data_IF_896884914029
#
_entry.id   IF_896884914029
#
_cell.length_a   1.000
_cell.length_b   1.000
_cell.length_c   1.000
_cell.angle_alpha   90.00
_cell.angle_beta   90.00
_cell.angle_gamma   90.00
#
_symmetry.space_group_name_H-M   'P 1'
#
loop_
_entity.id
_entity.type
_entity.pdbx_description
1 polymer ?
#
# COMPACT_ATOMS: atom_id res chain seq x y z
N UNK A 1 12.42 -20.14 67.92
CA UNK A 1 10.89 -20.84 67.54
C UNK A 1 10.07 -20.22 67.58
N UNK A 2 9.64 -20.10 66.75
CA UNK A 2 8.46 -19.10 66.59
C UNK A 2 7.93 -18.92 65.21
N UNK A 3 7.18 -20.51 64.51
CA UNK A 3 6.58 -20.44 63.33
C UNK A 3 5.22 -19.34 62.87
N UNK A 4 5.62 -18.64 62.17
CA UNK A 4 3.94 -17.76 61.62
C UNK A 4 3.65 -18.81 60.32
N UNK A 5 2.70 -19.12 60.06
CA UNK A 5 2.16 -19.42 59.01
C UNK A 5 1.17 -18.72 58.28
N UNK A 6 1.28 -18.76 57.11
CA UNK A 6 0.67 -17.71 56.46
C UNK A 6 -0.54 -18.60 55.53
N UNK A 7 -2.09 -18.06 55.86
CA UNK A 7 -2.99 -18.61 55.46
C UNK A 7 -2.95 -17.84 53.65
N UNK A 8 -3.29 -18.59 52.75
CA UNK A 8 -3.59 -17.83 52.06
C UNK A 8 -5.27 -18.01 51.66
N UNK A 9 -5.78 -16.94 50.89
CA UNK A 9 -6.80 -17.36 50.68
C UNK A 9 -6.98 -16.80 49.12
N UNK A 10 -7.66 -18.35 49.03
CA UNK A 10 -7.94 -18.33 47.36
C UNK A 10 -9.80 -17.60 46.85
N UNK A 11 -9.21 -16.42 46.11
CA UNK A 11 -10.59 -16.33 45.89
C UNK A 11 -10.77 -16.77 44.08
N UNK A 12 -12.10 -17.75 44.47
CA UNK A 12 -12.66 -18.69 43.00
C UNK A 12 -13.49 -16.99 42.60
N UNK A 13 -13.15 -17.02 41.47
CA UNK A 13 -13.79 -15.88 40.43
C UNK A 13 -14.64 -17.10 39.21
N UNK A 14 -15.83 -16.48 40.15
CA UNK A 14 -16.67 -17.39 38.96
C UNK A 14 -17.44 -16.42 37.72
N UNK A 15 -16.98 -17.21 36.52
CA UNK A 15 -17.33 -17.12 35.60
C UNK A 15 -18.74 -17.60 35.16
N UNK A 16 -19.61 -16.17 35.24
CA UNK A 16 -21.15 -16.23 34.41
C UNK A 16 -21.03 -16.57 33.00
N UNK A 17 -21.50 -17.30 32.75
CA UNK A 17 -21.64 -17.21 31.04
C UNK A 17 -22.92 -17.17 30.61
N UNK A 18 -23.15 -16.22 30.05
CA UNK A 18 -24.76 -16.06 29.53
C UNK A 18 -24.62 -16.13 28.41
N UNK A 19 -25.54 -17.59 27.88
CA UNK A 19 -25.81 -17.71 26.45
C UNK A 19 -26.69 -16.35 26.01
N UNK A 20 -25.94 -16.44 24.45
CA UNK A 20 -26.57 -15.13 23.95
C UNK A 20 -27.72 -16.03 22.67
N UNK A 21 -28.95 -15.38 22.59
CA UNK A 21 -29.88 -16.41 21.57
C UNK A 21 -29.19 -16.48 20.08
N UNK A 22 -29.71 -17.70 19.55
CA UNK A 22 -29.15 -17.97 18.07
C UNK A 22 -30.63 -17.41 17.86
N UNK A 23 -30.03 -16.52 16.57
CA UNK A 23 -30.78 -16.19 15.37
C UNK A 23 -30.94 -17.19 14.26
N UNK A 24 -32.60 -17.19 14.23
CA UNK A 24 -32.81 -18.19 13.27
C UNK A 24 -33.34 -17.52 11.79
N UNK A 25 -32.24 -18.44 11.02
CA UNK A 25 -32.58 -17.88 9.63
C UNK A 25 -33.87 -18.02 9.26
N UNK A 26 -34.15 -17.24 7.80
CA UNK A 26 -35.70 -17.57 7.35
C UNK A 26 -35.49 -19.07 6.50
N UNK A 27 -36.68 -19.91 6.49
CA UNK A 27 -37.10 -20.68 5.87
C UNK A 27 -37.89 -19.95 4.76
N UNK A 28 -37.27 -20.59 3.69
CA UNK A 28 -37.59 -20.20 2.09
C UNK A 28 -38.53 -21.36 1.98
N UNK A 29 -39.69 -21.85 2.28
CA UNK A 29 -40.70 -22.54 1.59
C UNK A 29 -40.71 -22.60 -0.07
N UNK A 30 -40.30 -23.40 -0.88
CA UNK A 30 -40.72 -24.02 -1.88
C UNK A 30 -41.96 -24.61 -2.16
N UNK A 31 -42.87 -24.11 -2.71
CA UNK A 31 -43.99 -24.18 -3.37
C UNK A 31 -43.93 -25.32 -4.28
N UNK A 32 -44.44 -26.36 -4.42
CA UNK A 32 -44.48 -27.19 -5.12
C UNK A 32 -45.57 -26.73 -6.17
N UNK A 33 -45.70 -26.78 -7.23
CA UNK A 33 -47.18 -26.36 -8.45
C UNK A 33 -46.74 -27.42 -9.51
N UNK A 34 -47.49 -28.57 -9.62
CA UNK A 34 -47.64 -29.72 -10.63
C UNK A 34 -48.62 -28.83 -11.96
N UNK A 35 -48.07 -28.98 -13.04
CA UNK A 35 -49.32 -29.90 -14.39
C UNK A 35 -48.82 -29.29 -15.70
N UNK A 36 -48.43 -29.81 -16.35
CA UNK A 36 -49.02 -30.78 -17.58
C UNK A 36 -50.15 -30.09 -18.93
N UNK A 37 -48.73 -30.05 -20.43
CA UNK A 37 -49.51 -30.63 -20.61
C UNK A 37 -49.17 -30.00 -22.25
N UNK A 38 -48.77 -31.15 -23.00
CA UNK A 38 -47.83 -31.17 -24.66
C UNK A 38 -48.68 -30.08 -25.84
N UNK A 39 -47.70 -29.78 -26.61
CA UNK A 39 -48.57 -29.86 -27.96
C UNK A 39 -46.81 -29.85 -28.63
N UNK A 40 -47.04 -30.66 -29.77
CA UNK A 40 -46.04 -30.92 -30.38
C UNK A 40 -46.44 -30.43 -32.22
N UNK A 41 -45.24 -30.03 -32.86
CA UNK A 41 -45.48 -30.26 -33.97
C UNK A 41 -44.43 -28.82 -34.61
N UNK A 42 -43.25 -29.03 -35.12
CA UNK A 42 -42.49 -29.75 -36.42
C UNK A 42 -42.49 -29.23 -37.28
N UNK A 43 -42.00 -29.16 -38.56
CA UNK A 43 -40.91 -28.64 -39.83
C UNK A 43 -40.38 -27.61 -39.81
N UNK A 44 -39.27 -27.43 -40.53
CA UNK A 44 -38.59 -26.56 -41.21
C UNK A 44 -37.11 -26.59 -41.36
N UNK A 45 -36.84 -27.11 -42.05
CA UNK A 45 -34.90 -27.34 -42.66
C UNK A 45 -35.15 -26.05 -43.50
N UNK A 46 -34.12 -24.97 -43.90
CA UNK A 46 -33.96 -25.22 -45.24
C UNK A 46 -32.65 -24.48 -44.56
N UNK A 47 -31.93 -25.55 -45.47
CA UNK A 47 -30.16 -25.10 -46.29
C UNK A 47 -30.20 -24.22 -47.44
N UNK A 48 -29.82 -22.95 -47.08
CA UNK A 48 -28.89 -22.37 -49.05
C UNK A 48 -27.59 -21.37 -48.60
N UNK A 49 -26.68 -22.00 -48.62
CA UNK A 49 -25.73 -22.13 -50.18
C UNK A 49 -24.64 -20.87 -50.12
N UNK A 50 -23.67 -21.37 -50.18
CA UNK A 50 -22.35 -20.98 -50.44
C UNK A 50 -22.80 -20.22 -51.74
N UNK A 51 -21.64 -18.74 -51.56
CA UNK A 51 -21.72 -18.08 -53.00
C UNK A 51 -19.82 -17.64 -52.86
N UNK A 52 -19.24 -18.42 -53.16
CA UNK A 52 -17.79 -17.55 -53.64
C UNK A 52 -17.97 -17.14 -55.07
N UNK A 53 -16.95 -15.50 -54.93
CA UNK A 53 -16.49 -14.98 -55.21
C UNK A 53 -15.06 -14.70 -55.62
N UNK A 54 -14.18 -14.96 -56.52
CA UNK A 54 -12.97 -14.77 -56.47
C UNK A 54 -12.54 -12.92 -56.73
N UNK A 55 -11.05 -12.65 -56.32
CA UNK A 55 -10.37 -11.79 -57.15
C UNK A 55 -10.52 -11.63 -58.30
N UNK A 56 -10.14 -10.08 -58.92
CA UNK A 56 -8.75 -9.83 -59.20
C UNK A 56 -8.16 -8.57 -58.84
N UNK A 57 -7.14 -8.56 -58.19
CA UNK A 57 -5.83 -8.32 -59.23
C UNK A 57 -4.73 -7.32 -59.74
N UNK A 58 -4.01 -7.47 -58.65
CA UNK A 58 -2.82 -6.60 -59.32
C UNK A 58 -2.30 -5.06 -59.18
N UNK A 59 -1.41 -4.54 -58.27
CA UNK A 59 -0.51 -3.51 -58.54
C UNK A 59 -0.03 -2.85 -57.57
N UNK A 60 1.25 -2.56 -57.98
CA UNK A 60 2.58 -2.49 -57.32
C UNK A 60 2.86 -0.88 -57.48
N UNK A 61 2.95 -0.84 -56.18
CA UNK A 61 4.17 0.75 -56.40
C UNK A 61 4.78 0.60 -55.44
N UNK A 62 6.04 0.62 -55.32
CA UNK A 62 6.84 0.92 -54.59
C UNK A 62 7.16 2.10 -53.98
N UNK A 63 7.15 2.52 -53.08
CA UNK A 63 7.70 4.14 -52.56
C UNK A 63 8.54 3.45 -50.87
N UNK A 64 9.87 3.64 -51.23
CA UNK A 64 10.74 4.17 -50.68
C UNK A 64 10.58 5.37 -49.67
N UNK A 65 10.59 5.43 -48.47
CA UNK A 65 10.93 6.59 -47.48
C UNK A 65 11.23 6.53 -46.26
N UNK A 66 12.35 6.92 -46.32
CA UNK A 66 13.46 7.05 -45.01
C UNK A 66 12.62 7.22 -43.41
N UNK A 67 13.68 6.54 -42.45
CA UNK A 67 13.62 6.56 -41.19
C UNK A 67 14.16 8.12 -40.82
N UNK A 68 13.54 8.60 -39.67
CA UNK A 68 14.46 9.88 -39.22
C UNK A 68 15.50 9.67 -38.35
N UNK A 69 16.44 10.24 -38.42
CA UNK A 69 17.96 10.06 -37.45
C UNK A 69 17.50 11.01 -36.45
N UNK A 70 17.93 10.36 -35.40
CA UNK A 70 18.32 11.31 -34.17
C UNK A 70 19.28 12.61 -33.86
N UNK A 71 18.86 13.79 -33.19
CA UNK A 71 20.14 14.71 -33.70
C UNK A 71 21.31 14.24 -32.72
N UNK A 72 22.44 14.80 -33.41
CA UNK A 72 23.44 14.70 -32.89
C UNK A 72 24.40 16.19 -31.85
N UNK A 73 24.94 15.83 -30.68
CA UNK A 73 25.01 17.10 -30.38
C UNK A 73 26.41 17.38 -30.51
N UNK A 74 26.72 18.17 -31.00
CA UNK A 74 28.20 19.15 -31.43
C UNK A 74 28.51 19.42 -30.23
N UNK A 75 29.89 19.33 -30.11
CA UNK A 75 30.56 19.41 -29.05
C UNK A 75 31.38 20.33 -29.39
N UNK A 76 31.19 22.02 -28.95
CA UNK A 76 32.04 22.76 -29.19
C UNK A 76 33.07 23.52 -27.94
N UNK A 77 34.59 22.90 -28.50
CA UNK A 77 35.79 23.38 -27.81
C UNK A 77 35.94 24.90 -28.44
N UNK A 78 36.85 25.98 -27.03
CA UNK A 78 37.23 27.06 -27.43
C UNK A 78 37.51 27.38 -26.51
N UNK A 79 38.42 27.67 -25.40
CA UNK A 79 39.96 28.46 -25.28
C UNK A 79 39.93 29.64 -24.53
N UNK A 80 40.98 29.46 -23.62
CA UNK A 80 42.21 30.09 -22.69
C UNK A 80 42.10 31.44 -22.67
N UNK A 81 41.60 31.65 -21.56
CA UNK A 81 42.96 32.62 -20.61
C UNK A 81 43.37 34.52 -21.43
N UNK A 82 43.99 35.08 -20.53
CA UNK A 82 44.83 34.87 -18.96
C UNK A 82 44.34 36.47 -18.53
N UNK A 83 44.51 36.13 -16.90
CA UNK A 83 45.65 36.75 -16.13
C UNK A 83 45.07 38.37 -15.70
N UNK A 84 45.48 38.56 -14.20
CA UNK A 84 45.93 39.01 -13.53
C UNK A 84 44.80 39.36 -12.12
N UNK A 85 46.22 38.83 -11.41
CA UNK A 85 46.84 39.30 -9.90
C UNK A 85 45.97 40.36 -9.36
N UNK A 86 45.78 40.34 -7.87
CA UNK A 86 46.40 40.69 -6.31
C UNK A 86 45.27 41.89 -5.95
N UNK A 87 45.24 41.48 -4.84
CA UNK A 87 44.98 42.23 -3.70
C UNK A 87 44.45 41.67 -2.28
N UNK A 88 44.59 41.43 -1.33
CA UNK A 88 44.33 41.28 0.03
C UNK A 88 43.94 42.08 0.30
N UNK A 89 41.97 42.22 1.34
CA UNK A 89 42.34 42.75 3.01
C UNK A 89 41.30 42.69 3.04
N UNK A 90 40.96 42.30 4.19
CA UNK A 90 40.44 42.07 5.98
C UNK A 90 39.54 43.21 6.15
N UNK A 91 38.38 43.09 6.62
CA UNK A 91 37.23 43.54 7.60
C UNK A 91 35.96 43.66 7.94
N UNK A 92 35.20 43.61 8.71
CA UNK A 92 33.94 42.97 8.85
C UNK A 92 33.12 44.16 8.46
N UNK A 93 31.71 44.39 7.72
CA UNK A 93 31.05 45.36 8.01
C UNK A 93 29.83 44.51 8.17
N UNK A 94 29.45 45.66 9.34
CA UNK A 94 27.90 45.98 10.44
C UNK A 94 26.58 45.57 9.23
N UNK A 95 25.81 45.10 10.60
CA UNK A 95 24.28 44.85 10.63
C UNK A 95 23.29 46.03 9.31
N UNK A 96 23.06 46.34 8.39
CA UNK A 96 22.09 46.74 7.85
C UNK A 96 20.97 47.04 7.73
N UNK A 97 20.22 47.42 8.83
CA UNK A 97 18.61 47.38 8.88
C UNK A 97 17.67 47.83 7.02
N UNK A 98 16.79 46.37 6.59
CA UNK A 98 16.11 46.71 5.64
C UNK A 98 14.85 47.11 6.05
N UNK A 99 14.63 48.13 6.26
CA UNK A 99 12.89 48.27 6.00
C UNK A 99 12.28 48.05 5.01
N UNK A 100 11.02 47.86 5.04
CA UNK A 100 9.67 48.04 4.23
C UNK A 100 9.52 46.94 2.90
N UNK A 101 8.76 46.27 3.31
CA UNK A 101 8.07 45.93 2.37
C UNK A 101 6.12 45.58 2.80
N UNK A 102 5.15 46.26 2.08
CA UNK A 102 3.78 46.79 2.30
C UNK A 102 3.17 44.93 2.85
N UNK A 103 2.41 45.02 3.65
CA UNK A 103 1.14 44.21 4.08
C UNK A 103 0.03 43.75 3.02
N UNK A 104 -0.14 42.54 2.59
CA UNK A 104 -1.28 42.26 2.29
C UNK A 104 -1.99 40.98 3.10
N UNK A 105 -3.42 41.43 3.18
CA UNK A 105 -4.33 40.61 3.80
C UNK A 105 -3.77 39.24 3.73
N UNK A 106 -3.76 38.58 5.09
CA UNK A 106 -4.03 36.96 5.22
C UNK A 106 -2.88 36.51 5.79
N UNK A 107 -1.90 36.94 6.71
CA UNK A 107 -1.14 36.03 7.44
C UNK A 107 -0.98 35.89 8.33
N UNK A 108 -1.17 34.50 8.63
CA UNK A 108 -1.14 33.49 9.90
C UNK A 108 0.15 33.70 10.44
N UNK A 109 0.08 34.35 11.80
CA UNK A 109 0.99 34.62 12.34
C UNK A 109 1.45 33.08 12.84
N UNK A 110 2.74 32.98 12.60
CA UNK A 110 3.45 31.38 13.10
C UNK A 110 4.24 32.47 14.38
N UNK A 111 4.06 31.74 15.54
CA UNK A 111 4.42 31.92 16.75
C UNK A 111 5.88 31.28 16.65
N UNK A 112 7.21 32.04 17.28
CA UNK A 112 8.01 31.45 17.50
C UNK A 112 8.07 29.83 18.52
N UNK A 113 8.13 29.05 17.87
CA UNK A 113 8.49 28.13 18.32
C UNK A 113 9.55 27.70 19.24
N UNK A 114 9.62 27.94 20.77
CA UNK A 114 10.44 27.68 21.83
C UNK A 114 11.50 25.92 21.26
N UNK A 115 13.18 26.44 21.54
CA UNK A 115 13.63 24.96 21.11
C UNK A 115 13.20 23.83 21.93
N UNK A 116 12.64 22.75 21.68
CA UNK A 116 12.69 21.67 22.70
C UNK A 116 13.67 21.43 23.33
N UNK A 117 13.58 20.95 24.28
CA UNK A 117 14.67 21.01 25.54
C UNK A 117 15.64 19.11 25.56
N UNK A 118 16.55 19.20 26.09
CA UNK A 118 16.78 18.02 25.79
C UNK A 118 16.46 16.71 26.93
N UNK A 119 15.79 17.54 28.04
CA UNK A 119 14.51 16.60 28.85
C UNK A 119 13.19 16.27 28.14
N UNK A 120 12.58 17.26 27.10
CA UNK A 120 11.62 17.16 26.27
C UNK A 120 12.12 15.81 25.49
N UNK A 121 13.06 15.70 25.23
CA UNK A 121 13.46 14.91 23.73
C UNK A 121 13.71 13.72 24.42
N UNK A 122 14.35 13.39 25.93
CA UNK A 122 14.33 12.55 25.98
C UNK A 122 12.63 11.55 26.82
N UNK A 123 11.87 12.80 26.75
CA UNK A 123 10.42 12.14 27.58
C UNK A 123 9.96 11.84 26.25
N UNK A 124 9.89 12.07 25.27
CA UNK A 124 9.48 11.83 23.93
C UNK A 124 10.32 10.36 23.59
N UNK A 125 11.50 10.07 23.89
CA UNK A 125 12.44 8.93 23.47
C UNK A 125 12.02 7.71 24.62
N UNK A 126 11.48 8.49 26.19
CA UNK A 126 11.23 7.07 26.72
C UNK A 126 9.52 6.92 26.16
N UNK A 127 8.28 8.04 26.12
CA UNK A 127 7.40 7.94 25.47
C UNK A 127 7.01 6.46 24.20
N UNK A 128 7.92 7.15 23.52
CA UNK A 128 8.42 6.69 22.31
C UNK A 128 8.71 4.78 22.69
N UNK A 129 9.72 4.20 23.77
CA UNK A 129 10.26 3.16 23.95
C UNK A 129 9.11 2.62 24.83
N UNK A 130 8.10 3.12 25.69
CA UNK A 130 6.77 2.65 26.56
C UNK A 130 5.61 2.42 25.70
N UNK A 131 5.39 3.40 24.67
CA UNK A 131 4.26 3.10 23.44
C UNK A 131 4.58 1.69 22.71
N UNK A 132 6.09 1.45 22.45
CA UNK A 132 6.47 0.21 21.52
C UNK A 132 6.38 -0.66 22.22
N UNK A 133 6.53 -0.61 23.72
CA UNK A 133 6.11 -1.89 24.70
C UNK A 133 4.66 -2.33 25.57
N UNK A 134 3.88 -1.13 25.03
CA UNK A 134 1.87 -1.17 24.41
C UNK A 134 1.36 -1.38 23.95
N UNK A 135 1.72 -1.12 22.79
CA UNK A 135 1.20 -1.21 20.77
C UNK A 135 1.30 -2.81 21.13
N UNK A 136 -0.24 -3.13 21.25
CA UNK A 136 -0.34 -4.57 20.58
C UNK A 136 0.36 -4.73 19.01
N UNK A 137 1.24 -4.83 18.83
CA UNK A 137 2.02 -5.29 17.64
C UNK A 137 0.79 -5.66 16.97
N UNK A 138 0.17 -6.13 15.76
CA UNK A 138 -0.54 -6.81 14.96
C UNK A 138 0.85 -7.83 14.55
N UNK A 139 0.71 -8.86 15.68
CA UNK A 139 1.32 -10.25 15.85
C UNK A 139 0.57 -11.14 14.56
N UNK A 140 0.63 -10.33 13.01
CA UNK A 140 0.07 -11.40 12.23
C UNK A 140 0.58 -12.61 12.38
N UNK A 141 0.10 -13.73 13.13
CA UNK A 141 0.37 -15.00 13.46
C UNK A 141 0.75 -15.54 12.16
N UNK A 142 1.23 -16.70 11.79
CA UNK A 142 1.09 -17.46 10.65
C UNK A 142 -0.18 -18.58 11.06
N UNK A 143 -0.80 -18.21 11.83
CA UNK A 143 -2.15 -19.39 11.87
C UNK A 143 -2.76 -19.33 10.97
N UNK A 144 -2.93 -20.64 10.20
CA UNK A 144 -3.76 -20.91 8.74
C UNK A 144 -2.77 -20.55 7.91
N UNK A 145 -1.73 -20.17 7.93
CA UNK A 145 -0.67 -20.29 6.95
C UNK A 145 0.71 -21.58 6.28
N UNK A 146 0.33 -22.27 5.49
CA UNK A 146 0.84 -23.34 5.13
C UNK A 146 2.80 -23.10 4.27
N UNK A 147 3.21 -23.05 5.22
CA UNK A 147 4.74 -22.42 5.11
C UNK A 147 5.59 -23.10 3.51
N UNK A 148 4.75 -24.36 3.08
CA UNK A 148 5.15 -25.09 2.00
C UNK A 148 4.40 -24.62 0.94
N UNK A 149 3.28 -24.44 0.82
CA UNK A 149 2.49 -23.68 -0.38
C UNK A 149 3.11 -22.22 -0.24
N UNK A 150 2.94 -21.77 -2.05
CA UNK A 150 3.18 -20.41 -2.48
C UNK A 150 2.71 -19.57 -1.97
N UNK A 151 3.14 -18.39 -1.86
CA UNK A 151 2.56 -17.65 -0.99
C UNK A 151 2.50 -15.92 -1.70
N UNK A 152 2.09 -14.98 -1.91
CA UNK A 152 1.99 -14.05 -2.47
C UNK A 152 1.28 -12.26 -1.80
N UNK A 153 2.20 -11.42 -1.94
CA UNK A 153 1.69 -10.05 -1.51
C UNK A 153 1.08 -9.50 -2.17
N UNK A 154 -0.55 -9.12 -2.11
CA UNK A 154 -1.02 -8.08 -2.67
C UNK A 154 -0.81 -7.18 -2.17
N UNK A 155 -0.82 -6.09 -2.70
CA UNK A 155 -0.19 -4.64 -1.74
C UNK A 155 -1.01 -3.21 -2.72
N UNK A 156 -1.69 -2.75 -2.25
CA UNK A 156 -2.41 -1.72 -2.21
C UNK A 156 -1.80 -0.03 -1.48
N UNK A 157 -1.44 0.56 -2.66
CA UNK A 157 -1.29 2.12 -2.10
C UNK A 157 -2.22 3.47 -2.33
N UNK A 158 -1.70 4.51 -1.82
CA UNK A 158 -2.37 5.18 -2.24
C UNK A 158 -4.35 5.72 -1.31
N UNK A 159 -4.25 4.62 -0.27
CA UNK A 159 -6.04 4.24 0.23
C UNK A 159 -5.95 5.42 1.34
N UNK A 160 -6.94 5.13 2.16
CA UNK A 160 -8.27 4.50 1.60
C UNK A 160 -8.76 4.98 0.69
N UNK A 161 -9.88 4.20 -0.14
CA UNK A 161 -11.05 4.65 -1.04
C UNK A 161 -11.85 3.33 -0.92
N UNK A 162 -12.74 3.54 0.10
CA UNK A 162 -14.15 2.47 0.12
C UNK A 162 -14.95 1.98 -1.23
N UNK A 163 -14.93 2.99 -2.33
CA UNK A 163 -15.22 2.26 -3.85
C UNK A 163 -14.79 0.97 -4.05
N UNK A 164 -13.18 1.06 -3.87
CA UNK A 164 -12.64 0.02 -4.34
C UNK A 164 -12.16 -0.80 -2.94
N UNK A 165 -11.23 -0.51 -2.53
CA UNK A 165 -11.25 -1.22 -1.26
C UNK A 165 -11.77 -2.07 -0.88
N UNK A 166 -13.34 -1.79 -0.43
CA UNK A 166 -14.07 -2.30 -0.16
C UNK A 166 -14.88 -3.88 -0.84
N UNK A 167 -14.33 -3.50 -2.53
CA UNK A 167 -14.66 -4.44 -3.21
C UNK A 167 -13.16 -5.48 -3.33
N UNK A 168 -12.20 -5.26 -3.20
CA UNK A 168 -11.24 -6.04 -3.11
C UNK A 168 -11.14 -6.72 -1.53
N UNK A 169 -11.43 -6.40 -0.34
CA UNK A 169 -11.49 -7.10 0.73
C UNK A 169 -12.97 -8.11 0.46
N UNK A 170 -13.82 -7.92 -0.23
CA UNK A 170 -14.99 -8.62 -0.22
C UNK A 170 -14.52 -9.71 -1.54
N UNK A 171 -13.85 -9.75 -2.36
CA UNK A 171 -13.01 -10.53 -3.21
C UNK A 171 -12.15 -11.68 -2.67
N UNK A 172 -11.06 -11.06 -1.57
CA UNK A 172 -10.42 -11.41 -0.97
C UNK A 172 -10.97 -12.55 -0.19
N UNK A 173 -12.28 -12.10 0.89
CA UNK A 173 -13.03 -12.64 1.82
C UNK A 173 -13.30 -14.46 1.13
N UNK A 174 -13.76 -14.02 -0.35
CA UNK A 174 -14.33 -15.30 -0.46
C UNK A 174 -12.96 -16.72 -0.94
N UNK A 175 -11.82 -16.27 -0.83
CA UNK A 175 -10.70 -17.02 -1.15
C UNK A 175 -9.86 -17.49 0.24
N UNK A 176 -10.05 -16.68 1.05
CA UNK A 176 -9.19 -16.67 2.60
C UNK A 176 -8.12 -15.74 2.62
N UNK A 177 -7.85 -15.06 1.61
CA UNK A 177 -6.85 -14.22 1.15
C UNK A 177 -6.82 -13.34 2.62
N UNK A 178 -5.62 -12.63 2.39
CA UNK A 178 -5.48 -11.31 2.98
C UNK A 178 -4.41 -10.27 2.18
N UNK A 179 -4.56 -9.07 2.19
CA UNK A 179 -4.00 -7.86 1.83
C UNK A 179 -2.84 -6.88 2.87
N UNK A 180 -1.78 -6.25 2.22
CA UNK A 180 -1.62 -4.83 2.55
C UNK A 180 -1.89 -3.99 2.23
N UNK A 181 -2.81 -2.93 2.94
CA UNK A 181 -3.17 -1.67 2.50
C UNK A 181 -1.81 -0.66 2.98
N UNK A 182 -1.31 0.63 2.42
CA UNK A 182 -0.40 1.21 2.57
C UNK A 182 -0.77 2.38 1.92
N UNK A 183 -1.59 3.46 3.54
CA UNK A 183 -2.35 4.89 3.48
C UNK A 183 -1.47 5.53 3.76
N UNK A 184 -2.64 6.80 3.33
CA UNK A 184 -1.80 8.02 3.21
C UNK A 184 -2.69 8.82 4.43
N UNK A 185 -1.83 9.02 5.84
CA UNK A 185 -2.50 9.69 6.38
C UNK A 185 -3.47 10.70 6.75
N UNK A 186 -3.50 11.37 5.77
CA UNK A 186 -4.58 12.87 5.66
C UNK A 186 -5.74 11.66 5.66
N UNK A 187 -6.20 10.83 4.62
CA UNK A 187 -6.99 10.47 4.10
C UNK A 187 -7.88 9.57 5.08
N UNK A 188 -7.32 9.06 6.18
CA UNK A 188 -8.05 8.01 6.73
C UNK A 188 -8.84 8.60 7.76
N UNK A 189 -9.15 9.39 8.37
CA UNK A 189 -9.54 10.34 8.76
C UNK A 189 -11.15 10.39 8.43
N UNK A 190 -11.14 10.24 7.03
CA UNK A 190 -12.62 10.30 6.63
C UNK A 190 -13.04 9.28 6.21
N UNK A 191 -12.42 8.00 6.32
CA UNK A 191 -12.54 6.70 5.75
C UNK A 191 -12.35 5.73 6.67
N UNK A 192 -12.76 6.23 8.23
CA UNK A 192 -12.23 5.30 9.40
C UNK A 192 -12.60 4.22 9.61
N UNK A 193 -14.43 4.08 9.05
CA UNK A 193 -14.57 2.86 8.91
C UNK A 193 -14.49 1.26 7.83
N UNK A 194 -14.00 2.02 7.16
CA UNK A 194 -12.67 1.47 5.96
C UNK A 194 -11.57 0.20 6.65
N UNK A 195 -11.42 1.45 7.33
CA UNK A 195 -9.69 1.38 7.86
C UNK A 195 -10.22 0.10 8.96
N UNK A 196 -10.78 0.10 9.59
CA UNK A 196 -11.62 -0.06 11.05
C UNK A 196 -12.28 -2.03 10.28
N UNK A 197 -12.21 -2.00 8.74
CA UNK A 197 -12.85 -3.07 8.51
C UNK A 197 -11.39 -3.70 8.10
N UNK A 198 -10.61 -2.93 7.64
CA UNK A 198 -9.73 -3.67 7.06
C UNK A 198 -8.65 -4.55 8.41
N UNK A 199 -8.76 -4.07 9.34
CA UNK A 199 -8.25 -4.58 10.34
C UNK A 199 -9.07 -5.77 10.91
N UNK A 200 -10.54 -5.69 11.17
CA UNK A 200 -11.43 -6.44 11.71
C UNK A 200 -11.22 -7.72 10.88
N UNK A 201 -11.04 -7.87 9.52
CA UNK A 201 -10.86 -8.90 8.48
C UNK A 201 -9.48 -9.33 8.32
N UNK A 202 -8.43 -8.57 9.58
CA UNK A 202 -6.85 -9.56 9.27
C UNK A 202 -5.93 -8.91 8.33
N UNK A 203 -6.55 -7.95 7.23
CA UNK A 203 -5.79 -6.72 6.32
C UNK A 203 -4.65 -6.17 7.61
N UNK A 204 -3.38 -6.39 6.54
CA UNK A 204 -2.33 -5.63 7.54
C UNK A 204 -2.28 -3.77 6.93
N UNK A 205 -2.94 -2.97 7.74
CA UNK A 205 -2.77 -1.70 7.67
C UNK A 205 -0.99 -1.23 7.53
N UNK A 206 -0.53 -0.69 7.15
CA UNK A 206 0.80 -0.15 6.66
C UNK A 206 0.56 1.44 6.07
N UNK A 207 1.99 2.31 6.54
CA UNK A 207 1.63 3.59 6.14
C UNK A 207 2.48 4.24 4.93
N UNK A 208 2.04 5.08 4.28
CA UNK A 208 2.66 5.76 3.67
C UNK A 208 2.71 7.07 3.67
N UNK A 209 3.35 7.48 4.31
CA UNK A 209 3.25 8.76 4.93
C UNK A 209 1.95 9.64 5.34
N UNK A 210 2.39 11.17 5.79
CA UNK A 210 1.16 11.61 6.02
C UNK A 210 0.46 11.85 5.12
N UNK A 211 1.55 13.06 4.04
CA UNK A 211 0.35 13.80 2.84
C UNK A 211 1.11 13.75 1.72
N UNK A 212 1.77 12.06 1.45
CA UNK A 212 2.57 10.94 0.40
C UNK A 212 3.35 12.05 -0.72
N UNK A 213 4.18 12.50 0.39
CA UNK A 213 5.32 13.69 0.31
C UNK A 213 6.69 12.24 -0.65
N UNK A 214 7.29 13.20 -1.38
CA UNK A 214 8.31 12.27 -1.45
C UNK A 214 9.58 12.47 -0.56
N UNK A 215 10.18 11.30 0.38
CA UNK A 215 11.13 11.79 1.06
C UNK A 215 12.34 12.00 1.44
N UNK A 216 12.52 11.56 -0.37
CA UNK A 216 14.03 11.83 -1.07
C UNK A 216 14.41 13.73 -0.72
N UNK A 217 13.39 13.94 -0.63
CA UNK A 217 13.40 15.42 -1.27
C UNK A 217 13.37 16.46 0.27
N UNK A 218 13.28 15.92 0.82
CA UNK A 218 12.92 16.30 2.66
C UNK A 218 13.93 16.05 3.73
N UNK A 219 14.14 16.95 4.64
CA UNK A 219 15.22 16.77 5.64
C UNK A 219 15.19 15.43 6.64
N UNK A 220 15.89 15.71 7.90
CA UNK A 220 15.78 14.13 8.55
C UNK A 220 14.53 14.44 9.33
N UNK A 221 14.06 15.58 10.51
CA UNK A 221 13.25 15.85 11.03
C UNK A 221 11.84 15.56 10.23
N UNK A 222 11.79 16.19 8.92
CA UNK A 222 10.30 16.51 7.83
C UNK A 222 10.16 14.53 7.62
N UNK A 223 11.33 14.27 7.51
CA UNK A 223 10.83 12.63 7.09
C UNK A 223 10.18 11.58 8.41
N UNK A 224 10.83 12.21 9.33
CA UNK A 224 10.48 11.67 10.97
C UNK A 224 8.76 12.03 10.91
N UNK A 225 8.41 13.13 10.52
CA UNK A 225 7.27 14.22 10.58
C UNK A 225 6.30 13.40 10.25
N UNK A 226 6.48 13.03 8.55
CA UNK A 226 6.09 12.28 7.94
C UNK A 226 5.35 10.95 8.17
N UNK A 227 6.28 9.78 8.76
CA UNK A 227 6.60 9.04 8.79
C UNK A 227 5.46 9.00 10.38
N UNK A 228 5.70 9.73 11.41
CA UNK A 228 5.10 9.55 12.74
C UNK A 228 3.95 10.10 13.12
N UNK A 229 3.78 11.08 12.06
CA UNK A 229 1.97 11.78 11.49
C UNK A 229 0.81 10.58 10.63
N UNK A 230 2.01 9.84 9.90
CA UNK A 230 0.94 9.17 9.55
C UNK A 230 0.80 7.81 10.39
N UNK A 231 2.12 7.53 11.22
CA UNK A 231 1.35 6.21 11.71
C UNK A 231 0.07 6.31 12.78
N UNK A 232 0.56 8.19 13.66
CA UNK A 232 -0.62 8.40 14.49
C UNK A 232 -2.02 8.48 13.99
N UNK A 233 -2.05 9.13 12.67
CA UNK A 233 -3.39 8.94 12.01
C UNK A 233 -4.12 7.87 11.63
N UNK A 234 -3.70 6.96 11.64
CA UNK A 234 -3.67 5.71 10.89
C UNK A 234 -3.95 4.75 12.42
N UNK A 235 -3.23 5.14 13.40
CA UNK A 235 -3.60 4.42 14.45
C UNK A 235 -5.04 5.02 15.42
N UNK A 236 -5.03 6.33 15.05
CA UNK A 236 -6.63 7.28 15.60
C UNK A 236 -7.31 6.51 14.74
N UNK A 237 -7.37 6.05 13.50
CA UNK A 237 -8.92 6.14 12.55
C UNK A 237 -9.06 4.14 12.86
N UNK A 238 -8.06 3.19 13.31
CA UNK A 238 -8.18 1.92 13.94
C UNK A 238 -7.59 1.23 14.95
N UNK A 239 -6.85 2.49 15.63
CA UNK A 239 -6.84 1.44 17.00
C UNK A 239 -5.41 0.67 16.83
N UNK A 240 -4.92 0.29 15.17
CA UNK A 240 -3.44 -0.26 15.41
C UNK A 240 -2.51 0.88 14.71
N UNK A 241 -1.28 0.86 15.52
CA UNK A 241 0.05 1.75 14.66
C UNK A 241 0.29 0.67 13.75
N UNK A 242 1.12 0.77 12.26
CA UNK A 242 1.75 0.87 11.45
C UNK A 242 2.84 -0.18 11.82
N UNK A 243 3.63 -1.11 11.25
CA UNK A 243 5.05 -1.76 11.75
C UNK A 243 5.69 -1.49 10.90
N UNK A 244 5.01 -1.52 8.77
CA UNK A 244 5.37 -1.52 7.98
C UNK A 244 5.37 -0.01 7.36
N UNK A 245 6.29 0.61 6.45
CA UNK A 245 6.24 2.09 5.13
C UNK A 245 6.29 1.68 4.40
N UNK A 246 5.72 1.86 3.37
CA UNK A 246 6.12 2.08 2.10
C UNK A 246 5.91 3.74 1.54
N UNK A 247 7.80 4.09 0.54
CA UNK A 247 7.99 5.38 0.18
C UNK A 247 7.20 6.03 -1.03
N UNK A 248 6.34 7.07 -0.90
CA UNK A 248 5.94 7.87 -2.05
C UNK A 248 6.68 7.32 -3.10
N UNK A 249 6.36 6.68 -4.31
CA UNK A 249 6.66 6.34 -5.43
C UNK A 249 8.16 5.85 -5.44
N UNK A 250 8.86 4.76 -4.06
CA UNK A 250 9.65 3.69 -4.27
C UNK A 250 11.07 4.47 -3.99
N UNK A 251 10.92 6.06 -3.90
CA UNK A 251 11.94 6.73 -4.13
C UNK A 251 13.05 6.80 -2.86
N UNK A 252 14.39 6.63 -2.78
CA UNK A 252 15.07 6.35 -1.68
C UNK A 252 16.68 6.95 -1.50
N UNK A 253 16.84 7.62 -0.66
CA UNK A 253 18.24 7.61 0.07
C UNK A 253 19.15 7.64 1.04
N UNK A 254 20.36 7.77 1.41
CA UNK A 254 20.62 7.54 2.88
C UNK A 254 19.84 8.23 3.68
N UNK A 255 19.48 9.71 3.25
CA UNK A 255 18.86 10.01 4.69
C UNK A 255 17.55 9.47 5.06
N UNK A 256 16.92 9.01 3.83
CA UNK A 256 15.47 8.48 4.11
C UNK A 256 15.96 7.07 4.79
N UNK A 257 16.61 6.53 4.51
CA UNK A 257 16.88 4.79 5.16
C UNK A 257 17.22 5.17 6.65
N UNK A 258 18.67 5.63 7.02
CA UNK A 258 18.77 6.37 8.13
C UNK A 258 17.47 7.11 9.14
N UNK A 259 16.25 7.89 8.27
CA UNK A 259 15.58 8.72 9.24
C UNK A 259 13.99 7.99 9.39
N UNK A 260 13.73 7.09 8.41
CA UNK A 260 12.52 6.61 8.22
C UNK A 260 11.71 5.77 9.76
N UNK A 261 12.89 5.32 9.94
CA UNK A 261 12.56 4.75 11.66
C UNK A 261 11.56 3.48 11.42
N UNK A 262 11.62 2.84 10.34
CA UNK A 262 10.98 1.78 9.93
C UNK A 262 10.97 0.70 8.79
N UNK A 263 11.00 -0.70 9.18
CA UNK A 263 10.85 -1.56 7.14
C UNK A 263 10.34 -0.80 6.67
N UNK A 264 10.90 -0.72 5.02
CA UNK A 264 10.37 -0.29 4.28
C UNK A 264 10.15 -1.31 3.16
N UNK A 265 8.71 -1.35 3.07
CA UNK A 265 8.40 -2.41 1.61
C UNK A 265 8.65 -1.81 0.66
N UNK A 266 8.94 -2.47 -0.79
CA UNK A 266 9.16 -2.17 -1.99
C UNK A 266 8.03 -3.34 -2.54
N UNK A 267 8.12 -3.58 -3.90
CA UNK A 267 7.73 -4.44 -4.98
C UNK A 267 8.75 -5.16 -4.90
N UNK A 268 8.56 -6.20 -6.12
CA UNK A 268 9.31 -6.54 -7.31
C UNK A 268 8.37 -6.66 -8.58
N UNK A 269 6.52 -6.72 -8.65
CA UNK A 269 6.05 -6.72 -9.82
C UNK A 269 5.48 -5.34 -9.27
N UNK A 270 5.46 -4.83 -10.23
CA UNK A 270 4.62 -3.05 -10.58
C UNK A 270 3.88 -3.74 -12.07
N UNK A 271 2.26 -3.78 -11.61
CA UNK A 271 1.04 -3.72 -12.38
C UNK A 271 0.98 -2.50 -13.06
N UNK A 272 1.76 -1.54 -12.71
CA UNK A 272 1.63 -0.28 -13.86
C UNK A 272 0.39 0.38 -13.44
N UNK A 273 -0.90 -0.03 -12.92
CA UNK A 273 -2.13 0.00 -13.02
C UNK A 273 -3.24 1.50 -12.85
N UNK A 274 -1.58 1.95 -11.57
CA UNK A 274 -1.50 3.52 -11.65
C UNK A 274 -1.87 4.97 -13.34
N UNK A 275 -1.10 3.98 -14.19
CA UNK A 275 -0.48 4.50 -15.55
C UNK A 275 -1.51 3.78 -16.41
N UNK A 276 -2.15 2.81 -16.38
CA UNK A 276 -2.70 1.90 -17.36
C UNK A 276 -4.29 2.23 -17.13
N UNK A 277 -4.28 2.43 -15.89
CA UNK A 277 -5.72 2.33 -15.66
C UNK A 277 -7.01 1.38 -16.66
N UNK A 278 -6.17 0.00 -16.63
CA UNK A 278 -6.72 -1.46 -17.27
C UNK A 278 -6.58 -2.50 -16.60
N UNK A 279 -7.76 -2.51 -16.58
CA UNK A 279 -7.80 -4.13 -15.34
C UNK A 279 -7.45 -5.31 -16.14
N UNK A 280 -7.24 -5.32 -17.74
CA UNK A 280 -6.58 -6.30 -18.88
C UNK A 280 -4.91 -6.78 -18.75
N UNK A 281 -4.17 -5.12 -18.49
CA UNK A 281 -3.13 -5.17 -17.97
C UNK A 281 -2.48 -5.68 -16.61
N UNK A 282 -3.06 -4.75 -15.78
CA UNK A 282 -2.99 -5.30 -14.67
C UNK A 282 -3.11 -6.84 -14.25
N UNK A 283 -3.88 -7.06 -14.98
CA UNK A 283 -4.29 -8.71 -14.46
C UNK A 283 -3.36 -9.41 -15.40
N UNK A 284 -2.49 -9.12 -16.59
CA UNK A 284 -1.64 -9.76 -17.18
C UNK A 284 0.10 -9.72 -16.88
N UNK A 285 -0.19 -8.59 -15.82
CA UNK A 285 0.96 -8.08 -15.26
C UNK A 285 1.44 -8.77 -13.89
N UNK A 286 0.14 -9.36 -13.17
CA UNK A 286 0.17 -9.98 -12.37
C UNK A 286 0.39 -11.54 -12.48
N UNK A 287 -0.48 -11.90 -13.34
CA UNK A 287 -0.87 -13.55 -13.65
C UNK A 287 0.53 -13.88 -14.93
N UNK A 288 1.31 -13.80 -15.28
CA UNK A 288 2.02 -13.63 -15.96
C UNK A 288 3.78 -13.98 -15.43
N UNK A 289 3.75 -13.44 -14.49
CA UNK A 289 4.88 -13.18 -14.11
C UNK A 289 4.84 -13.48 -12.44
N UNK A 290 3.87 -13.87 -11.24
CA UNK A 290 3.96 -14.23 -10.09
C UNK A 290 4.95 -15.20 -9.50
N UNK A 291 5.17 -15.28 -8.87
CA UNK A 291 6.07 -16.34 -8.57
C UNK A 291 5.76 -16.46 -6.51
N UNK A 292 6.05 -17.23 -5.86
CA UNK A 292 6.54 -17.36 -4.78
C UNK A 292 7.02 -16.47 -3.85
N UNK A 293 6.89 -15.59 -2.72
CA UNK A 293 7.08 -14.86 -2.14
C UNK A 293 7.36 -13.15 -2.67
N UNK A 294 6.50 -13.04 -3.80
CA UNK A 294 6.45 -11.74 -4.75
C UNK A 294 5.40 -10.79 -3.83
N UNK A 295 6.10 -9.73 -3.82
CA UNK A 295 5.34 -7.99 -3.33
C UNK A 295 4.82 -8.00 -4.58
N UNK A 296 3.57 -7.58 -5.03
CA UNK A 296 3.07 -7.02 -6.08
C UNK A 296 2.13 -5.67 -5.64
N UNK A 297 2.85 -4.90 -6.32
CA UNK A 297 2.48 -3.17 -6.32
C UNK A 297 1.18 -2.90 -7.06
N UNK A 298 0.16 -2.60 -6.66
CA UNK A 298 -1.09 -1.93 -6.97
C UNK A 298 -1.82 -0.59 -6.24
N UNK A 299 -2.38 -0.05 -6.77
CA UNK A 299 -3.27 1.26 -5.92
C UNK A 299 -4.48 1.33 -5.71
N UNK A 300 -4.93 1.64 -4.95
CA UNK A 300 -6.34 1.67 -4.15
C UNK A 300 -7.48 2.58 -4.55
N UNK A 301 -6.36 3.43 -5.16
CA UNK A 301 -7.62 4.70 -6.07
C UNK A 301 -8.57 4.56 -7.54
N UNK A 302 -8.29 3.11 -7.90
CA UNK A 302 -8.99 2.94 -9.20
C UNK A 302 -9.60 2.04 -9.60
N UNK A 303 -11.18 2.19 -10.17
CA UNK A 303 -12.21 0.96 -10.37
C UNK A 303 -11.37 0.01 -11.16
N UNK A 304 -10.33 0.00 -11.70
CA UNK A 304 -9.48 -0.63 -13.04
C UNK A 304 -9.04 -2.01 -12.21
N UNK A 305 -8.41 -1.17 -10.84
CA UNK A 305 -7.82 -2.27 -9.84
C UNK A 305 -8.62 -3.23 -9.51
N UNK A 306 -9.97 -2.63 -9.15
CA UNK A 306 -10.65 -3.51 -8.52
C UNK A 306 -11.13 -4.63 -9.35
N UNK A 307 -11.41 -4.21 -10.49
CA UNK A 307 -11.65 -5.11 -11.23
C UNK A 307 -10.78 -6.02 -12.43
N UNK A 308 -9.41 -5.92 -12.00
CA UNK A 308 -8.31 -6.65 -11.75
C UNK A 308 -8.13 -7.53 -10.66
N UNK A 309 -8.63 -7.09 -9.79
CA UNK A 309 -8.23 -7.79 -8.09
C UNK A 309 -9.27 -9.03 -8.41
N UNK A 310 -10.85 -9.02 -8.82
CA UNK A 310 -11.62 -9.76 -9.15
C UNK A 310 -11.14 -10.80 -10.04
N UNK A 311 -10.27 -10.85 -10.70
CA UNK A 311 -9.66 -11.60 -11.81
C UNK A 311 -8.51 -12.62 -11.29
N UNK A 312 -8.03 -11.63 -10.76
CA UNK A 312 -6.71 -12.25 -10.18
C UNK A 312 -6.64 -12.85 -8.86
N UNK A 313 -7.66 -12.70 -7.77
CA UNK A 313 -7.67 -13.35 -7.09
C UNK A 313 -8.15 -14.90 -6.60
N UNK A 314 -9.06 -15.24 -7.68
CA UNK A 314 -9.70 -16.41 -8.04
C UNK A 314 -8.74 -17.26 -8.65
N UNK A 315 -7.69 -16.95 -9.62
CA UNK A 315 -6.50 -17.43 -10.59
C UNK A 315 -5.67 -17.70 -9.86
N UNK A 316 -5.06 -16.67 -8.76
CA UNK A 316 -4.13 -17.35 -8.05
C UNK A 316 -4.78 -18.34 -7.07
N UNK A 317 -5.53 -18.29 -6.26
CA UNK A 317 -6.05 -19.22 -5.85
C UNK A 317 -5.72 -20.53 -6.36
N UNK A 318 -6.68 -20.87 -7.17
CA UNK A 318 -6.41 -21.37 -7.93
C UNK A 318 -5.44 -22.53 -8.36
N UNK A 319 -4.28 -21.48 -8.26
CA UNK A 319 -3.21 -22.07 -8.84
C UNK A 319 -2.06 -22.27 -7.57
N UNK A 320 -3.18 -22.48 -6.29
CA UNK A 320 -2.48 -23.02 -5.03
C UNK A 320 -1.92 -21.73 -4.01
N UNK A 321 -1.89 -20.70 -4.77
CA UNK A 321 -0.96 -19.11 -3.99
C UNK A 321 -2.42 -18.93 -2.55
N UNK A 322 -1.51 -19.21 -1.86
CA UNK A 322 -1.73 -18.10 -0.52
C UNK A 322 -2.20 -17.12 -0.51
N UNK A 323 -2.68 -16.18 -0.57
CA UNK A 323 -2.64 -14.29 -0.34
C UNK A 323 -2.85 -13.92 0.90
N UNK A 324 -1.34 -13.59 1.36
CA UNK A 324 -1.51 -13.14 2.64
C UNK A 324 -0.73 -12.01 2.69
N UNK A 325 -0.49 -11.35 3.80
CA UNK A 325 -0.02 -10.18 4.57
C UNK A 325 1.43 -9.88 4.44
N UNK A 326 1.97 -9.02 3.87
CA UNK A 326 3.48 -8.68 4.02
C UNK A 326 4.29 -9.49 5.01
N UNK A 327 3.60 -8.70 6.51
CA UNK A 327 4.15 -9.30 7.47
C UNK A 327 4.01 -10.87 7.97
N UNK A 328 3.05 -11.22 7.45
CA UNK A 328 2.76 -12.65 7.07
C UNK A 328 3.40 -13.51 6.39
N UNK A 329 3.86 -13.21 5.22
CA UNK A 329 4.55 -14.32 4.38
C UNK A 329 6.36 -13.67 4.73
N UNK A 330 6.41 -12.63 5.39
CA UNK A 330 7.89 -12.41 6.36
C UNK A 330 8.19 -13.17 7.43
N UNK A 331 7.28 -13.33 7.87
CA UNK A 331 7.00 -14.54 9.20
C UNK A 331 7.07 -15.64 8.48
N UNK A 332 6.43 -16.24 7.71
CA UNK A 332 6.26 -17.52 7.27
C UNK A 332 7.61 -18.27 6.36
N UNK A 333 8.48 -17.18 6.09
CA UNK A 333 9.59 -17.21 5.44
C UNK A 333 10.91 -16.84 6.07
N UNK A 334 10.50 -16.82 7.43
CA UNK A 334 11.64 -17.15 8.64
C UNK A 334 12.36 -15.60 8.53
N UNK A 335 12.08 -14.41 8.32
CA UNK A 335 12.41 -13.41 7.84
C UNK A 335 12.03 -12.09 8.89
N UNK A 336 12.86 -11.63 9.90
CA UNK A 336 12.88 -10.47 10.73
C UNK A 336 12.76 -9.10 9.24
N UNK A 337 11.74 -8.04 9.47
CA UNK A 337 11.76 -6.67 9.16
C UNK A 337 12.24 -5.75 9.98
N UNK A 338 13.42 -5.18 9.49
CA UNK A 338 14.20 -3.96 10.57
C UNK A 338 13.82 -2.98 9.82
N UNK A 339 14.19 -2.17 10.82
CA UNK A 339 13.99 -0.29 10.70
C UNK A 339 15.12 -0.08 9.82
N UNK A 340 15.32 0.94 8.51
CA UNK A 340 15.71 1.81 7.85
C UNK A 340 15.95 0.16 6.81
N UNK A 341 15.73 -0.75 6.70
CA UNK A 341 15.79 -1.77 5.59
C UNK A 341 14.75 -1.59 4.48
N UNK A 342 14.97 -2.28 3.54
CA UNK A 342 14.59 -2.14 2.06
C UNK A 342 13.97 -3.96 1.25
N UNK A 343 12.87 -3.86 1.40
CA UNK A 343 12.58 -5.67 1.10
C UNK A 343 11.29 -5.03 -0.36
N UNK A 344 12.09 -6.13 -1.01
CA UNK A 344 11.02 -6.38 -2.62
C UNK A 344 10.28 -7.32 -2.77
N UNK A 345 11.14 -8.67 -1.91
CA UNK A 345 10.05 -9.61 -2.18
C UNK A 345 10.69 -10.23 -1.16
N UNK A 346 10.40 -12.00 -0.87
CA UNK A 346 10.72 -13.59 -0.04
C UNK A 346 10.85 -14.12 -0.47
N UNK A 347 11.45 -14.21 -2.08
CA UNK A 347 11.82 -15.23 -2.99
C UNK A 347 12.84 -16.35 -2.36
#
# INVERSE_FOLDING_TARGET
MKYRKWMTLGAALAFLFTAQPAYAAPVILAGSGSSAAENTQNVGEQQVSEVVTQAPGAGQTETTTAAPQSPTIVSGQGQSAPGSTGGENSAPVSAGEVTGIAEGPGGIKSEPVDPVTPEELAAQEAAGQAAAQQTGAQSQGIDGIDPSKPMVALTFDDGPQPSVGNRIMDCLAQYGGKATFFMVGERVGSYKTEVQRMVAEGHEVANHTMNHKYLQKLGAAQIQAQVNQGNDAIQAACGVRPTLLRLPGGNHNATVLANAGMPMIQWNVDTLDWKTRNADKTVAAVLNHVKDGDIILMHELYGATGDAVARIVPELHKRGFQMVTVSQMAAAKGRSLEAGKLYSSFN
#
